data_IF_365614932963
#
_entry.id   IF_365614932963
#
_cell.length_a   1.000
_cell.length_b   1.000
_cell.length_c   1.000
_cell.angle_alpha   90.00
_cell.angle_beta   90.00
_cell.angle_gamma   90.00
#
_symmetry.space_group_name_H-M   'P 1'
#
loop_
_entity.id
_entity.type
_entity.pdbx_description
1 polymer ?
#
# COMPACT_ATOMS: atom_id res chain seq x y z
N UNK A 1 -53.81 24.95 -11.36
CA UNK A 1 -52.49 23.91 -11.62
C UNK A 1 -50.96 25.10 -11.81
N UNK A 2 -51.20 25.67 -12.84
CA UNK A 2 -49.72 26.63 -12.60
C UNK A 2 -49.67 27.78 -11.58
N UNK A 3 -50.79 28.27 -10.87
CA UNK A 3 -50.52 29.36 -9.96
C UNK A 3 -49.82 28.49 -8.17
N UNK A 4 -50.46 27.43 -8.20
CA UNK A 4 -49.88 26.70 -6.88
C UNK A 4 -48.74 25.91 -7.23
N UNK A 5 -47.96 26.05 -8.47
CA UNK A 5 -46.85 25.50 -8.19
C UNK A 5 -46.06 26.54 -8.53
N UNK A 6 -46.15 27.53 -9.07
CA UNK A 6 -45.71 28.99 -8.81
C UNK A 6 -45.18 29.53 -7.24
N UNK A 7 -46.81 29.77 -6.52
CA UNK A 7 -46.28 29.41 -4.96
C UNK A 7 -45.34 28.91 -4.48
N UNK A 8 -45.25 27.26 -4.17
CA UNK A 8 -44.35 26.80 -3.81
C UNK A 8 -43.02 26.86 -4.30
N UNK A 9 -42.84 27.44 -5.33
CA UNK A 9 -41.89 27.46 -6.23
C UNK A 9 -41.16 28.99 -5.10
N UNK A 10 -42.06 30.07 -4.92
CA UNK A 10 -41.81 31.21 -3.97
C UNK A 10 -41.37 31.07 -2.30
N UNK A 11 -41.82 30.10 -2.04
CA UNK A 11 -41.29 29.44 -0.78
C UNK A 11 -40.20 29.30 -0.58
N UNK A 12 -39.18 29.01 -1.66
CA UNK A 12 -37.82 28.24 -1.88
C UNK A 12 -37.38 29.63 -0.79
N UNK A 13 -36.02 29.69 0.01
CA UNK A 13 -35.60 30.89 0.41
C UNK A 13 -34.19 31.18 -0.98
N UNK A 14 -33.69 32.43 -1.03
CA UNK A 14 -32.42 32.68 -1.33
C UNK A 14 -31.44 31.83 -0.65
N UNK A 15 -30.21 31.56 -1.16
CA UNK A 15 -29.37 30.60 -0.86
C UNK A 15 -28.36 31.28 0.32
N UNK A 16 -28.15 33.00 0.51
CA UNK A 16 -28.20 33.75 1.34
C UNK A 16 -28.68 33.71 2.73
N UNK A 17 -30.01 33.73 2.42
CA UNK A 17 -30.75 33.37 4.00
C UNK A 17 -30.93 32.13 4.09
N UNK A 18 -30.53 31.09 3.20
CA UNK A 18 -30.20 29.73 3.77
C UNK A 18 -28.48 30.24 5.01
N UNK A 19 -27.49 30.20 4.28
CA UNK A 19 -26.41 30.72 4.64
C UNK A 19 -26.77 31.43 5.98
N UNK A 20 -27.28 32.34 6.00
CA UNK A 20 -27.46 33.00 7.05
C UNK A 20 -28.21 32.45 8.78
N UNK A 21 -28.73 30.82 8.45
CA UNK A 21 -29.51 29.93 9.50
C UNK A 21 -28.26 29.77 10.31
N UNK A 22 -28.79 29.51 11.83
CA UNK A 22 -28.05 29.05 12.86
C UNK A 22 -27.70 27.53 12.38
N UNK A 23 -28.53 26.78 12.21
CA UNK A 23 -28.01 25.04 11.29
C UNK A 23 -27.02 24.96 10.95
N UNK A 24 -26.88 26.14 10.25
CA UNK A 24 -26.04 25.80 8.54
C UNK A 24 -24.40 26.05 9.13
N UNK A 25 -24.16 27.31 10.11
CA UNK A 25 -23.02 27.16 10.81
C UNK A 25 -21.79 26.74 10.94
N UNK A 26 -22.52 25.23 11.42
CA UNK A 26 -21.43 24.16 12.05
C UNK A 26 -20.82 23.61 10.50
N UNK A 27 -21.67 23.72 9.21
CA UNK A 27 -20.85 23.33 7.77
C UNK A 27 -19.94 24.73 7.09
N UNK A 28 -20.06 26.22 7.87
CA UNK A 28 -19.42 27.09 7.74
C UNK A 28 -18.18 26.97 8.35
N UNK A 29 -18.12 26.56 9.69
CA UNK A 29 -17.22 26.36 10.65
C UNK A 29 -16.21 25.58 9.40
N UNK A 30 -16.88 24.32 9.38
CA UNK A 30 -15.85 22.91 8.29
C UNK A 30 -15.57 23.63 7.07
N UNK A 31 -16.09 23.94 6.56
CA UNK A 31 -15.80 24.33 5.21
C UNK A 31 -15.71 25.24 4.25
N UNK A 32 -15.02 25.69 3.57
CA UNK A 32 -14.95 27.80 3.28
C UNK A 32 -16.72 27.91 2.39
N UNK A 33 -16.97 29.34 2.64
CA UNK A 33 -18.40 29.66 2.79
C UNK A 33 -18.52 29.68 1.43
N UNK A 34 -17.79 30.07 0.17
CA UNK A 34 -17.64 29.46 -1.53
C UNK A 34 -17.87 28.56 -1.36
N UNK A 35 -17.80 27.42 -0.21
CA UNK A 35 -18.08 26.19 -1.21
C UNK A 35 -19.36 25.55 -0.97
N UNK A 36 -19.73 25.82 0.26
CA UNK A 36 -20.62 25.76 1.01
C UNK A 36 -22.37 26.26 0.12
N UNK A 37 -21.98 27.82 -0.29
CA UNK A 37 -22.89 28.63 -0.97
C UNK A 37 -23.00 27.63 -2.57
N UNK A 38 -21.87 27.75 -3.29
CA UNK A 38 -22.02 26.76 -4.82
C UNK A 38 -22.61 25.15 -4.34
N UNK A 39 -22.63 24.46 -3.42
CA UNK A 39 -23.62 23.31 -2.71
C UNK A 39 -24.68 23.67 -2.28
N UNK A 40 -25.45 24.47 -1.99
CA UNK A 40 -26.34 25.17 -1.60
C UNK A 40 -27.38 25.32 -2.82
N UNK A 41 -26.82 26.13 -3.90
CA UNK A 41 -27.31 26.73 -4.90
C UNK A 41 -27.15 25.35 -5.55
N UNK A 42 -26.49 24.30 -5.89
CA UNK A 42 -26.66 23.42 -6.87
C UNK A 42 -27.80 22.36 -5.91
N UNK A 43 -28.19 22.17 -4.52
CA UNK A 43 -29.24 21.53 -4.18
C UNK A 43 -30.68 22.15 -4.16
N UNK A 44 -30.41 23.57 -4.41
CA UNK A 44 -31.73 24.06 -4.92
C UNK A 44 -32.23 24.01 -6.22
N UNK A 45 -31.11 23.95 -7.17
CA UNK A 45 -31.23 23.49 -8.42
C UNK A 45 -32.27 22.55 -8.72
N UNK A 46 -31.44 21.46 -7.69
CA UNK A 46 -32.51 19.82 -8.10
C UNK A 46 -33.31 20.38 -7.57
N UNK A 47 -33.69 20.68 -5.92
CA UNK A 47 -34.99 20.60 -5.28
C UNK A 47 -35.93 22.06 -6.09
N UNK A 48 -36.03 22.78 -7.10
CA UNK A 48 -36.62 22.97 -7.47
C UNK A 48 -37.36 22.09 -9.06
N UNK A 49 -35.95 21.38 -9.17
CA UNK A 49 -36.44 20.24 -10.51
C UNK A 49 -37.17 19.28 -9.68
N UNK A 50 -37.37 19.04 -8.78
CA UNK A 50 -37.91 18.01 -8.50
C UNK A 50 -39.14 18.02 -7.34
N UNK A 51 -39.58 19.50 -7.33
CA UNK A 51 -41.19 20.36 -7.28
C UNK A 51 -41.43 20.31 -8.80
N UNK A 52 -40.51 20.47 -9.75
CA UNK A 52 -41.38 20.59 -11.45
C UNK A 52 -42.39 19.03 -11.58
N UNK A 53 -40.74 18.04 -10.99
CA UNK A 53 -41.33 16.85 -11.19
C UNK A 53 -42.25 16.09 -9.74
N UNK A 54 -42.73 16.59 -9.37
CA UNK A 54 -43.97 16.23 -8.40
C UNK A 54 -43.09 15.00 -7.01
N UNK A 55 -42.09 15.18 -7.49
CA UNK A 55 -40.83 13.80 -6.58
C UNK A 55 -41.36 14.88 -4.89
N UNK A 56 -41.23 16.18 -4.97
CA UNK A 56 -41.41 16.96 -3.59
C UNK A 56 -42.37 17.35 -3.61
N UNK A 57 -42.90 18.18 -2.52
CA UNK A 57 -44.55 19.12 -2.35
C UNK A 57 -43.56 20.77 -2.45
N UNK A 58 -42.81 20.60 -1.66
CA UNK A 58 -42.18 21.69 -0.36
C UNK A 58 -40.93 22.18 -0.21
N UNK A 59 -40.30 23.15 -0.03
CA UNK A 59 -39.21 23.09 0.57
C UNK A 59 -39.20 22.84 2.33
N UNK A 60 -38.70 21.72 2.89
CA UNK A 60 -38.45 21.94 4.17
C UNK A 60 -36.66 21.84 4.37
N UNK A 61 -36.16 22.73 5.59
CA UNK A 61 -35.44 23.28 5.69
C UNK A 61 -34.34 21.89 6.45
N UNK A 62 -35.26 21.30 7.33
CA UNK A 62 -34.62 20.07 8.19
C UNK A 62 -34.36 18.68 6.81
N UNK A 63 -34.94 18.74 5.80
CA UNK A 63 -34.90 17.88 4.86
C UNK A 63 -33.25 18.22 3.47
N UNK A 64 -33.33 19.67 3.27
CA UNK A 64 -32.47 20.16 3.03
C UNK A 64 -31.11 20.37 3.96
N UNK A 65 -30.90 20.49 5.34
CA UNK A 65 -30.05 20.32 5.97
C UNK A 65 -29.56 18.82 5.51
N UNK A 66 -30.15 17.68 5.65
CA UNK A 66 -29.57 16.89 5.77
C UNK A 66 -29.31 16.14 4.10
N UNK A 67 -29.56 16.46 3.21
CA UNK A 67 -29.14 17.13 1.63
C UNK A 67 -27.80 17.41 1.67
N UNK A 68 -27.77 18.56 2.35
CA UNK A 68 -26.22 19.43 2.43
C UNK A 68 -25.05 18.69 3.09
N UNK A 69 -26.10 18.09 4.09
CA UNK A 69 -24.95 17.08 4.91
C UNK A 69 -24.53 16.25 4.07
N UNK A 70 -24.93 15.26 3.34
CA UNK A 70 -25.03 13.93 2.52
C UNK A 70 -24.00 14.97 1.16
N UNK A 71 -24.54 15.66 0.91
CA UNK A 71 -23.94 16.36 -0.36
C UNK A 71 -22.27 16.65 -0.12
N UNK A 72 -21.96 17.78 1.49
CA UNK A 72 -20.78 18.00 1.42
C UNK A 72 -19.77 16.51 2.00
N UNK A 73 -20.34 15.66 2.88
CA UNK A 73 -20.02 14.21 2.85
C UNK A 73 -19.03 13.76 1.66
N UNK A 74 -19.66 13.58 0.80
CA UNK A 74 -19.48 12.82 -0.51
C UNK A 74 -18.37 13.72 -1.06
N UNK A 75 -17.79 15.17 -0.47
CA UNK A 75 -16.93 15.71 -1.18
C UNK A 75 -15.50 16.27 0.29
N UNK A 76 -15.82 15.38 0.88
CA UNK A 76 -14.54 15.24 1.48
C UNK A 76 -13.79 14.41 0.82
N UNK A 77 -12.06 14.68 0.97
CA UNK A 77 -10.98 13.85 0.23
C UNK A 77 -11.36 12.69 -0.61
N UNK A 78 -11.03 12.32 -1.68
CA UNK A 78 -11.54 10.77 -2.34
C UNK A 78 -10.38 9.45 -1.49
N UNK A 79 -9.18 10.34 -0.94
CA UNK A 79 -8.87 9.22 -0.04
C UNK A 79 -9.00 9.39 1.35
N UNK A 80 -9.05 9.25 2.50
CA UNK A 80 -9.41 8.88 3.49
C UNK A 80 -8.53 7.93 4.52
N UNK A 81 -8.33 8.53 5.52
CA UNK A 81 -7.84 7.09 6.55
C UNK A 81 -9.35 6.37 6.74
N UNK A 82 -8.45 4.82 6.68
CA UNK A 82 -9.21 3.63 7.17
C UNK A 82 -8.95 3.05 8.25
N UNK A 83 -9.90 1.89 9.08
CA UNK A 83 -9.32 1.12 10.29
C UNK A 83 -9.45 0.04 9.92
N UNK A 84 -7.81 -0.84 9.33
CA UNK A 84 -8.06 -2.04 8.67
C UNK A 84 -8.22 -3.01 9.90
N UNK A 85 -9.23 -3.63 9.81
CA UNK A 85 -9.80 -4.75 10.32
C UNK A 85 -9.86 -6.57 9.64
N UNK A 86 -8.72 -5.97 8.54
CA UNK A 86 -8.93 -7.47 7.91
C UNK A 86 -7.86 -8.48 8.02
N UNK A 87 -6.85 -8.44 9.02
CA UNK A 87 -5.56 -9.14 9.17
C UNK A 87 -4.34 -9.21 7.83
N UNK A 88 -4.94 -8.72 7.21
CA UNK A 88 -4.15 -8.57 6.12
C UNK A 88 -3.01 -7.20 6.53
N UNK A 89 -1.57 -7.46 6.66
CA UNK A 89 -0.50 -6.13 6.98
C UNK A 89 -0.32 -5.18 5.64
N UNK A 90 0.15 -6.08 4.84
CA UNK A 90 0.35 -5.15 3.50
C UNK A 90 -0.55 -5.36 2.76
N UNK A 91 -1.58 -4.50 3.34
CA UNK A 91 -2.75 -4.87 2.06
C UNK A 91 -2.61 -3.70 0.70
N UNK A 92 -2.43 -4.33 -0.21
CA UNK A 92 -2.29 -3.50 -1.42
C UNK A 92 -3.87 -2.88 -2.12
N UNK A 93 -5.03 -2.96 -1.18
CA UNK A 93 -5.89 -2.07 -1.85
C UNK A 93 -5.72 -1.27 -0.82
N UNK A 94 -5.57 -1.50 0.46
CA UNK A 94 -5.42 -0.08 1.59
C UNK A 94 -3.94 0.48 1.81
N UNK A 95 -3.11 0.36 0.93
CA UNK A 95 -1.71 1.05 0.60
C UNK A 95 -0.93 1.07 0.98
N UNK A 96 -1.01 -0.63 1.50
CA UNK A 96 -0.05 -1.53 1.87
C UNK A 96 0.61 -0.96 3.01
N UNK A 97 2.05 -0.75 3.53
CA UNK A 97 2.91 -0.50 4.83
C UNK A 97 2.82 0.94 5.27
N UNK A 98 1.91 0.58 6.25
CA UNK A 98 1.73 2.26 6.96
C UNK A 98 3.28 2.56 7.57
N UNK A 99 3.36 3.85 7.48
CA UNK A 99 4.56 4.94 7.76
C UNK A 99 4.60 5.10 9.65
N UNK A 100 5.91 4.99 9.77
CA UNK A 100 5.80 4.87 12.04
C UNK A 100 5.56 6.77 11.96
N UNK A 101 4.99 6.78 13.52
CA UNK A 101 4.12 8.18 13.70
C UNK A 101 5.15 9.54 13.46
N UNK A 102 6.14 9.24 14.02
CA UNK A 102 7.28 9.84 14.32
C UNK A 102 7.73 10.49 12.70
N UNK A 103 7.38 10.04 12.16
CA UNK A 103 8.35 9.85 10.50
C UNK A 103 7.51 11.24 10.04
N UNK A 104 5.85 11.62 9.99
CA UNK A 104 5.90 13.19 10.02
C UNK A 104 6.79 14.26 10.37
N UNK A 105 6.84 13.94 11.76
CA UNK A 105 7.64 15.17 11.92
C UNK A 105 8.74 15.26 11.79
N UNK A 106 9.61 14.40 11.45
CA UNK A 106 10.63 14.24 10.73
C UNK A 106 10.79 14.67 9.62
N UNK A 107 9.81 14.85 8.93
CA UNK A 107 10.00 14.65 7.71
C UNK A 107 9.34 16.62 7.18
N UNK A 108 8.52 17.16 7.66
CA UNK A 108 7.56 17.78 8.40
C UNK A 108 8.61 19.52 7.25
N UNK A 109 9.70 19.37 8.76
CA UNK A 109 10.17 20.52 8.22
C UNK A 109 11.13 20.84 7.34
N UNK A 110 11.59 19.49 6.32
CA UNK A 110 12.08 19.14 4.73
C UNK A 110 10.81 19.55 3.91
N UNK A 111 9.65 19.55 4.09
CA UNK A 111 8.32 19.58 3.23
C UNK A 111 7.76 20.92 3.00
N UNK A 112 8.00 21.40 4.09
CA UNK A 112 7.20 23.07 4.18
C UNK A 112 8.21 23.77 4.42
N UNK A 113 9.58 23.90 3.90
CA UNK A 113 10.47 24.36 3.33
C UNK A 113 11.42 24.30 2.50
N UNK A 114 12.66 24.99 2.00
CA UNK A 114 13.77 24.66 1.15
C UNK A 114 14.52 23.61 1.70
N UNK A 115 14.84 22.61 1.18
CA UNK A 115 16.15 21.98 1.59
C UNK A 115 17.40 21.72 0.55
N UNK A 116 18.51 20.90 1.15
CA UNK A 116 19.44 20.37 0.48
C UNK A 116 19.17 19.26 -0.19
N UNK A 117 18.14 19.03 -1.01
CA UNK A 117 17.47 17.72 -1.84
C UNK A 117 18.65 17.62 -3.15
N UNK A 118 19.36 18.88 -3.76
CA UNK A 118 19.96 18.92 -4.84
C UNK A 118 21.49 19.84 -4.47
N UNK A 119 21.93 19.84 -2.92
CA UNK A 119 22.72 20.61 -2.85
C UNK A 119 23.41 20.33 -1.32
N UNK A 120 24.93 20.49 -2.02
CA UNK A 120 26.14 19.60 -1.09
C UNK A 120 26.46 21.26 -0.33
N UNK A 121 26.29 20.87 1.00
CA UNK A 121 26.52 21.88 1.81
C UNK A 121 27.96 22.37 1.75
N UNK A 122 29.00 20.94 2.17
CA UNK A 122 30.33 21.28 2.47
C UNK A 122 30.66 22.05 0.77
N UNK A 123 30.34 21.98 -0.44
CA UNK A 123 30.58 22.33 -1.75
C UNK A 123 30.79 23.76 -1.84
N UNK A 124 29.10 23.88 -1.50
CA UNK A 124 28.24 25.02 -1.92
C UNK A 124 27.82 24.96 -3.58
N UNK A 125 27.60 23.94 -3.82
CA UNK A 125 27.32 23.27 -5.46
C UNK A 125 26.22 22.41 -5.40
N UNK A 126 25.37 22.52 -6.39
CA UNK A 126 24.53 21.44 -6.95
C UNK A 126 25.16 19.89 -6.51
N UNK A 127 24.41 18.69 -6.03
CA UNK A 127 24.95 18.00 -5.38
C UNK A 127 23.76 16.82 -6.02
N UNK A 128 24.25 15.55 -5.82
CA UNK A 128 23.07 14.56 -6.40
C UNK A 128 21.62 14.06 -5.30
N UNK A 129 20.77 13.92 -5.58
CA UNK A 129 19.79 13.80 -4.71
C UNK A 129 19.71 12.55 -4.22
N UNK A 130 20.29 11.42 -4.49
CA UNK A 130 20.31 9.97 -4.30
C UNK A 130 21.82 9.87 -3.40
N UNK A 131 22.76 10.94 -3.02
CA UNK A 131 23.58 10.89 -1.99
C UNK A 131 22.85 10.98 -0.51
N UNK A 132 22.07 11.32 -0.26
CA UNK A 132 20.88 11.22 0.77
C UNK A 132 20.51 9.81 1.09
N UNK A 133 20.93 9.13 0.75
CA UNK A 133 20.15 6.80 0.48
C UNK A 133 20.98 6.53 0.32
N UNK A 134 21.95 6.52 -0.70
CA UNK A 134 23.27 5.80 -1.02
C UNK A 134 23.94 5.19 -0.05
N UNK A 135 25.21 5.48 1.01
CA UNK A 135 25.70 5.81 1.86
C UNK A 135 24.50 4.39 3.10
N UNK A 136 22.99 4.78 3.98
CA UNK A 136 22.75 3.78 4.17
C UNK A 136 22.55 2.89 3.58
N UNK A 137 21.98 2.51 1.96
CA UNK A 137 21.76 1.11 1.72
C UNK A 137 22.81 0.29 1.25
N UNK A 138 23.87 1.51 1.43
CA UNK A 138 25.58 0.35 1.26
C UNK A 138 25.81 -0.19 2.88
N UNK A 139 25.33 0.78 3.45
CA UNK A 139 25.87 0.39 5.26
C UNK A 139 24.80 -0.97 5.48
N UNK A 140 23.85 -0.86 4.76
CA UNK A 140 22.46 -1.51 5.58
C UNK A 140 22.98 -3.29 4.59
N UNK A 141 23.02 -2.76 3.44
CA UNK A 141 22.94 -4.22 2.32
C UNK A 141 24.37 -4.78 2.14
N UNK A 142 25.36 -3.77 2.21
CA UNK A 142 26.53 -4.85 1.94
C UNK A 142 26.95 -4.44 0.13
N UNK A 143 26.03 -3.82 -0.36
CA UNK A 143 26.35 -3.93 -1.78
C UNK A 143 27.09 -2.91 -2.18
N UNK A 144 27.94 -2.64 -3.17
CA UNK A 144 28.85 -1.87 -3.68
C UNK A 144 28.46 -0.38 -4.02
N UNK A 145 27.24 -0.18 -4.67
CA UNK A 145 26.13 0.94 -4.69
C UNK A 145 24.77 1.12 -5.27
N UNK A 146 24.07 2.04 -4.83
CA UNK A 146 22.70 2.13 -4.85
C UNK A 146 22.00 3.08 -5.68
N UNK A 147 20.78 2.64 -6.03
CA UNK A 147 20.30 3.74 -6.86
C UNK A 147 18.35 3.82 -6.48
N UNK A 148 17.37 5.06 -6.27
CA UNK A 148 16.43 4.81 -6.25
C UNK A 148 15.59 5.21 -7.21
N UNK A 149 14.18 4.44 -7.43
CA UNK A 149 13.74 5.17 -8.99
C UNK A 149 12.09 4.95 -8.19
N UNK A 150 10.94 5.55 -9.09
CA UNK A 150 10.15 5.76 -8.81
C UNK A 150 9.35 4.52 -7.81
N UNK A 151 9.26 3.31 -8.22
CA UNK A 151 9.13 1.90 -7.58
C UNK A 151 9.87 0.89 -8.54
N UNK A 152 9.46 -0.39 -8.29
CA UNK A 152 9.80 -1.41 -8.51
C UNK A 152 10.11 -1.61 -9.43
N UNK A 153 8.87 -1.78 -10.72
CA UNK A 153 8.59 -1.62 -11.92
C UNK A 153 9.23 -0.88 -12.56
N UNK A 154 9.62 0.58 -12.16
CA UNK A 154 10.26 1.27 -13.04
C UNK A 154 11.89 0.67 -12.58
N UNK A 155 12.33 0.28 -11.72
CA UNK A 155 13.25 -0.17 -11.26
C UNK A 155 13.86 -1.68 -12.17
N UNK A 156 12.51 -2.01 -12.80
CA UNK A 156 12.75 -3.10 -13.59
C UNK A 156 13.25 -2.97 -15.32
N UNK A 157 12.34 -1.91 -15.54
CA UNK A 157 12.22 -1.43 -16.72
C UNK A 157 13.26 -0.36 -17.41
N UNK A 158 13.76 0.23 -15.62
CA UNK A 158 15.40 1.06 -15.75
C UNK A 158 16.66 0.24 -16.47
N UNK A 159 16.58 -0.97 -15.59
CA UNK A 159 17.70 -2.06 -16.18
C UNK A 159 17.80 -2.52 -16.98
N UNK A 160 16.19 -3.51 -17.63
CA UNK A 160 15.97 -3.78 -18.94
C UNK A 160 16.75 -3.07 -20.20
N UNK A 161 16.09 -1.45 -20.01
CA UNK A 161 16.52 -0.43 -20.48
C UNK A 161 18.02 -0.39 -20.75
N UNK A 162 18.81 0.14 -19.69
CA UNK A 162 20.06 0.04 -19.95
C UNK A 162 21.15 -1.16 -20.30
N UNK A 163 20.47 -2.42 -20.37
CA UNK A 163 21.72 -3.29 -20.05
C UNK A 163 21.13 -4.05 -21.58
N UNK A 164 20.15 -4.40 -22.06
CA UNK A 164 19.25 -5.37 -22.54
C UNK A 164 18.40 -4.55 -23.75
N UNK A 165 18.22 -3.70 -24.03
CA UNK A 165 17.33 -2.56 -25.17
C UNK A 165 17.90 -3.59 -26.41
N UNK A 166 16.73 -4.06 -27.22
CA UNK A 166 16.87 -4.98 -28.52
C UNK A 166 17.67 -5.94 -28.08
N UNK A 167 17.77 -5.88 -26.96
CA UNK A 167 19.21 -7.73 -27.32
C UNK A 167 18.38 -8.39 -26.19
N UNK A 168 18.72 -9.43 -26.05
CA UNK A 168 18.17 -11.08 -25.43
C UNK A 168 18.19 -10.93 -23.74
N UNK A 169 16.67 -11.33 -23.41
CA UNK A 169 16.70 -11.67 -21.73
C UNK A 169 16.59 -13.14 -21.50
N UNK A 170 17.27 -13.53 -21.17
CA UNK A 170 16.82 -14.94 -20.58
C UNK A 170 16.18 -15.23 -19.34
N UNK A 171 15.29 -15.89 -19.30
CA UNK A 171 14.10 -15.51 -17.71
C UNK A 171 13.14 -17.05 -17.85
N UNK A 172 13.60 -17.67 -16.31
CA UNK A 172 12.40 -19.12 -16.21
C UNK A 172 11.29 -18.97 -16.80
N UNK A 173 10.16 -19.87 -17.43
CA UNK A 173 8.82 -19.72 -17.93
C UNK A 173 8.03 -19.60 -15.94
N UNK A 174 8.73 -20.56 -15.32
CA UNK A 174 7.95 -20.32 -13.88
C UNK A 174 8.45 -19.29 -13.18
N UNK A 175 9.01 -17.97 -14.04
CA UNK A 175 8.86 -16.75 -12.82
C UNK A 175 8.14 -15.34 -14.02
N UNK A 176 7.63 -15.83 -14.85
CA UNK A 176 6.97 -15.20 -15.46
C UNK A 176 5.49 -14.27 -14.69
N UNK A 177 5.81 -13.61 -13.74
CA UNK A 177 4.77 -13.52 -12.76
C UNK A 177 3.71 -12.04 -13.35
N UNK A 178 2.93 -12.14 -12.50
CA UNK A 178 1.71 -11.45 -12.37
C UNK A 178 1.82 -10.92 -10.96
N UNK A 179 1.28 -9.55 -10.79
CA UNK A 179 1.39 -8.89 -9.33
C UNK A 179 0.38 -8.03 -9.31
N UNK A 180 -0.81 -8.25 -8.48
CA UNK A 180 -1.62 -7.43 -8.73
C UNK A 180 -2.27 -7.61 -9.61
N UNK A 181 -3.02 -5.92 -10.52
CA UNK A 181 -4.10 -6.39 -10.72
C UNK A 181 -3.49 -5.76 -12.38
N UNK A 182 -2.03 -5.16 -12.59
CA UNK A 182 -1.97 -4.30 -13.71
C UNK A 182 -0.10 -4.38 -13.50
N UNK A 183 0.69 -5.19 -13.29
CA UNK A 183 2.22 -5.06 -13.13
C UNK A 183 2.23 -6.84 -13.39
N UNK A 184 2.68 -6.86 -14.80
CA UNK A 184 3.06 -8.48 -15.93
C UNK A 184 4.64 -8.41 -16.14
N UNK A 185 5.01 -9.45 -15.71
CA UNK A 185 6.54 -9.25 -16.14
C UNK A 185 6.85 -9.28 -17.73
N UNK A 186 5.96 -10.08 -18.36
CA UNK A 186 5.92 -9.99 -19.95
C UNK A 186 5.88 -8.87 -19.82
N UNK A 187 5.16 -8.23 -19.76
CA UNK A 187 4.68 -6.76 -20.32
C UNK A 187 5.65 -5.85 -20.08
N UNK A 188 6.08 -5.86 -19.10
CA UNK A 188 7.17 -4.77 -19.06
C UNK A 188 8.65 -4.97 -19.57
N UNK A 189 8.66 -6.52 -20.07
CA UNK A 189 10.03 -6.83 -20.96
C UNK A 189 9.71 -6.72 -22.32
N UNK A 190 8.13 -6.58 -22.77
CA UNK A 190 7.94 -6.10 -23.91
C UNK A 190 8.22 -4.59 -24.30
N UNK A 191 7.48 -4.03 -23.11
CA UNK A 191 7.52 -1.90 -23.29
C UNK A 191 9.07 -1.69 -22.85
N UNK A 192 10.13 -2.44 -22.67
CA UNK A 192 11.35 -2.02 -22.59
C UNK A 192 12.34 -2.18 -23.98
N UNK A 193 11.81 -2.74 -25.03
CA UNK A 193 11.98 -3.05 -26.26
C UNK A 193 13.46 -4.30 -26.27
N UNK A 194 13.01 -5.20 -25.16
CA UNK A 194 13.81 -6.39 -24.93
C UNK A 194 13.16 -7.53 -25.46
N UNK A 195 14.06 -8.63 -26.07
CA UNK A 195 13.57 -9.96 -26.63
C UNK A 195 13.18 -11.07 -25.33
N UNK A 196 12.21 -11.04 -25.15
CA UNK A 196 12.36 -12.29 -23.99
C UNK A 196 12.53 -13.26 -24.30
N UNK A 197 13.17 -14.19 -24.05
CA UNK A 197 13.90 -15.61 -24.61
C UNK A 197 13.25 -16.56 -23.37
N UNK A 198 12.16 -17.40 -23.42
CA UNK A 198 11.43 -17.94 -21.91
C UNK A 198 12.36 -19.40 -21.43
N UNK A 199 12.51 -19.97 -20.74
CA UNK A 199 13.20 -21.00 -20.83
C UNK A 199 12.68 -22.02 -19.79
N UNK A 200 13.30 -23.11 -19.53
CA UNK A 200 12.54 -24.23 -18.93
C UNK A 200 10.91 -24.32 -19.02
N UNK A 201 10.03 -24.73 -17.95
CA UNK A 201 8.95 -25.27 -17.91
C UNK A 201 8.19 -24.39 -16.84
N UNK A 202 6.82 -24.22 -16.63
CA UNK A 202 6.22 -23.70 -15.40
C UNK A 202 6.43 -23.97 -13.98
N UNK A 203 6.59 -25.03 -13.75
CA UNK A 203 7.15 -25.96 -12.66
C UNK A 203 8.83 -26.37 -12.21
N UNK A 204 9.01 -26.68 -13.45
CA UNK A 204 10.73 -27.10 -13.20
C UNK A 204 11.80 -25.79 -14.50
N UNK A 205 12.65 -25.48 -13.84
CA UNK A 205 13.72 -25.12 -14.85
C UNK A 205 15.04 -25.27 -14.11
N UNK A 206 16.18 -25.54 -14.70
CA UNK A 206 17.20 -26.35 -14.64
C UNK A 206 18.26 -25.08 -15.32
N UNK A 207 19.22 -24.97 -14.82
CA UNK A 207 20.72 -23.99 -15.12
C UNK A 207 21.31 -24.62 -16.75
N UNK A 208 20.54 -25.73 -17.18
CA UNK A 208 21.21 -26.24 -18.70
C UNK A 208 19.94 -25.66 -19.67
N UNK A 209 18.92 -25.13 -18.76
CA UNK A 209 17.75 -24.37 -19.88
C UNK A 209 18.38 -23.02 -20.69
N UNK A 210 19.11 -22.65 -19.18
CA UNK A 210 19.79 -20.94 -19.32
C UNK A 210 20.62 -21.13 -20.01
N UNK A 211 21.58 -21.65 -20.02
CA UNK A 211 22.95 -22.28 -20.96
C UNK A 211 22.55 -22.90 -22.08
N UNK A 212 21.77 -23.33 -22.53
CA UNK A 212 21.15 -23.82 -23.75
C UNK A 212 20.47 -22.41 -24.83
N UNK A 213 20.36 -21.45 -24.36
CA UNK A 213 19.37 -20.26 -24.58
C UNK A 213 20.54 -19.41 -24.71
N UNK A 214 21.56 -19.39 -24.24
CA UNK A 214 22.49 -18.46 -24.31
C UNK A 214 22.94 -18.05 -26.06
N UNK A 215 22.49 -17.17 -26.61
CA UNK A 215 23.09 -16.42 -28.35
C UNK A 215 23.87 -15.69 -27.75
N UNK A 216 24.69 -15.20 -29.21
CA UNK A 216 25.37 -13.85 -29.43
C UNK A 216 24.58 -12.79 -28.80
N UNK A 217 23.35 -13.00 -29.11
CA UNK A 217 22.56 -11.71 -28.63
C UNK A 217 21.72 -11.70 -26.88
N UNK A 218 22.15 -12.58 -26.18
CA UNK A 218 22.17 -12.47 -25.08
C UNK A 218 22.78 -11.34 -24.07
N UNK A 219 21.93 -10.49 -23.39
CA UNK A 219 22.57 -9.81 -22.28
C UNK A 219 22.19 -9.84 -21.14
N UNK A 220 21.03 -10.15 -20.82
CA UNK A 220 20.99 -10.23 -19.13
C UNK A 220 20.54 -12.36 -18.95
N UNK A 221 20.63 -12.62 -17.84
CA UNK A 221 20.09 -13.47 -17.48
C UNK A 221 19.40 -12.65 -16.10
N UNK A 222 17.60 -12.82 -16.13
CA UNK A 222 16.99 -12.59 -15.81
C UNK A 222 16.23 -13.56 -14.18
N UNK A 223 16.01 -13.15 -13.17
CA UNK A 223 15.66 -13.84 -12.13
C UNK A 223 14.08 -12.77 -11.37
N UNK A 224 13.64 -13.69 -11.22
CA UNK A 224 12.08 -12.98 -10.43
C UNK A 224 11.91 -13.96 -9.28
N UNK A 225 11.24 -13.17 -8.47
CA UNK A 225 10.89 -14.27 -7.24
C UNK A 225 9.28 -13.75 -7.43
N UNK A 226 9.21 -15.32 -6.56
CA UNK A 226 7.96 -15.00 -6.72
C UNK A 226 6.96 -14.96 -5.69
N UNK A 227 6.82 -13.49 -5.73
CA UNK A 227 6.88 -13.37 -4.03
C UNK A 227 5.32 -12.83 -4.18
N UNK A 228 4.24 -13.35 -4.72
CA UNK A 228 2.69 -13.36 -4.39
C UNK A 228 1.84 -14.68 -4.90
N UNK A 229 2.57 -15.84 -5.31
CA UNK A 229 2.50 -16.88 -5.25
C UNK A 229 3.41 -17.87 -5.21
N UNK A 230 2.69 -19.18 -4.84
CA UNK A 230 3.74 -20.43 -4.68
C UNK A 230 2.96 -21.77 -5.57
N UNK A 231 4.58 -22.10 -5.97
CA UNK A 231 4.33 -23.48 -6.85
C UNK A 231 4.21 -24.70 -5.51
N UNK A 232 3.29 -25.61 -5.76
CA UNK A 232 3.44 -26.71 -4.45
C UNK A 232 3.52 -28.64 -5.81
N UNK A 233 4.54 -28.81 -4.87
CA UNK A 233 4.62 -30.39 -5.82
C UNK A 233 5.98 -30.11 -6.39
N UNK A 234 6.32 -31.26 -7.52
CA UNK A 234 6.75 -31.19 -8.40
C UNK A 234 7.85 -30.06 -9.01
N UNK A 235 8.64 -29.18 -8.47
CA UNK A 235 9.23 -27.56 -8.49
C UNK A 235 10.64 -27.62 -8.36
N UNK A 236 10.89 -27.20 -9.72
CA UNK A 236 12.51 -26.83 -9.62
C UNK A 236 13.17 -25.61 -9.98
N UNK A 237 13.45 -24.29 -9.51
CA UNK A 237 14.29 -23.19 -10.06
C UNK A 237 16.17 -23.89 -9.84
N UNK A 238 16.34 -22.86 -10.74
CA UNK A 238 18.02 -22.87 -11.03
C UNK A 238 18.52 -22.07 -9.62
N UNK A 239 19.89 -22.96 -8.59
CA UNK A 239 20.11 -21.93 -8.16
C UNK A 239 20.39 -20.63 -8.45
N UNK A 240 20.51 -19.72 -7.89
CA UNK A 240 21.38 -18.33 -8.24
C UNK A 240 22.21 -18.18 -8.07
N UNK A 241 23.25 -18.87 -7.53
CA UNK A 241 24.67 -18.80 -7.61
C UNK A 241 25.09 -19.38 -9.17
N UNK A 242 24.34 -20.82 -9.33
CA UNK A 242 24.78 -20.82 -10.62
C UNK A 242 24.69 -20.26 -12.03
N UNK A 243 23.18 -18.78 -11.48
CA UNK A 243 23.02 -18.45 -12.64
C UNK A 243 23.72 -17.56 -12.28
N UNK A 244 24.74 -17.02 -11.35
CA UNK A 244 25.46 -15.71 -11.34
C UNK A 244 26.88 -16.33 -11.85
N UNK A 245 27.79 -17.60 -11.94
CA UNK A 245 28.73 -18.78 -12.52
C UNK A 245 28.43 -18.04 -13.53
N UNK A 246 27.04 -18.84 -14.41
CA UNK A 246 27.12 -18.75 -15.57
C UNK A 246 27.12 -17.40 -16.55
N UNK A 247 26.38 -16.47 -15.78
CA UNK A 247 26.94 -14.63 -16.40
C UNK A 247 27.91 -14.29 -16.46
N UNK A 248 28.91 -14.60 -15.29
CA UNK A 248 30.55 -14.33 -15.36
C UNK A 248 31.50 -15.28 -16.19
N UNK A 249 30.89 -16.30 -16.38
CA UNK A 249 31.68 -17.13 -17.26
C UNK A 249 31.02 -16.52 -19.39
N UNK A 250 30.05 -15.81 -19.28
CA UNK A 250 29.94 -15.63 -20.70
C UNK A 250 30.30 -14.16 -21.27
N UNK A 251 29.98 -13.35 -20.09
CA UNK A 251 30.13 -11.85 -19.53
C UNK A 251 28.59 -11.30 -19.66
N UNK A 252 27.50 -11.89 -19.40
CA UNK A 252 26.27 -11.75 -19.40
C UNK A 252 26.19 -10.84 -17.95
N UNK A 253 24.96 -10.12 -17.91
CA UNK A 253 24.38 -9.11 -16.82
C UNK A 253 23.64 -9.90 -16.25
N UNK A 254 23.87 -10.53 -14.69
CA UNK A 254 22.76 -11.16 -14.00
C UNK A 254 21.60 -10.06 -13.06
N UNK A 255 20.83 -9.89 -12.91
CA UNK A 255 19.57 -9.49 -12.44
C UNK A 255 18.63 -10.57 -11.81
N UNK A 256 18.38 -9.71 -9.91
CA UNK A 256 17.25 -10.47 -9.44
C UNK A 256 16.51 -9.12 -9.57
N UNK A 257 15.43 -9.97 -9.65
CA UNK A 257 13.97 -8.83 -9.27
C UNK A 257 13.42 -9.63 -7.85
N UNK A 258 14.11 -8.76 -6.88
CA UNK A 258 13.46 -9.87 -5.63
C UNK A 258 12.38 -9.14 -5.01
N UNK A 259 11.88 -7.77 -5.60
CA UNK A 259 10.37 -7.51 -5.32
C UNK A 259 9.99 -7.39 -4.01
N UNK A 260 10.11 -8.18 -2.60
CA UNK A 260 9.66 -7.76 -1.28
C UNK A 260 10.45 -6.91 -1.01
N UNK A 261 11.70 -6.68 -0.51
CA UNK A 261 12.61 -5.51 -0.08
C UNK A 261 12.51 -5.69 1.11
N UNK A 262 12.77 -7.48 1.46
CA UNK A 262 13.02 -7.92 2.95
C UNK A 262 14.40 -7.55 3.50
N UNK A 263 14.63 -7.31 4.68
CA UNK A 263 15.71 -6.64 5.03
C UNK A 263 15.82 -7.88 6.22
N UNK A 264 14.97 -8.06 7.25
CA UNK A 264 15.04 -8.99 8.36
C UNK A 264 13.73 -9.79 8.15
N UNK A 265 15.13 -11.17 8.53
CA UNK A 265 13.65 -12.16 8.71
C UNK A 265 12.57 -12.52 9.62
N UNK A 266 11.51 -12.87 8.79
CA UNK A 266 10.36 -13.24 9.55
C UNK A 266 10.16 -14.64 10.25
N UNK A 267 11.18 -15.66 10.05
CA UNK A 267 11.65 -16.46 10.82
C UNK A 267 11.19 -16.23 12.21
N UNK A 268 11.47 -15.07 13.08
CA UNK A 268 11.48 -14.89 14.29
C UNK A 268 9.56 -14.07 14.72
N UNK A 269 9.48 -14.23 13.32
CA UNK A 269 7.72 -14.07 13.67
C UNK A 269 6.75 -15.56 13.22
N UNK A 270 7.74 -16.74 12.99
CA UNK A 270 7.15 -18.11 12.95
C UNK A 270 7.22 -18.48 11.40
N UNK A 271 7.21 -17.37 10.73
CA UNK A 271 7.65 -17.76 9.24
C UNK A 271 8.50 -18.63 8.16
N UNK A 272 7.71 -19.13 7.33
CA UNK A 272 8.79 -19.56 6.65
C UNK A 272 10.34 -18.72 6.04
N UNK A 273 11.75 -19.06 5.61
CA UNK A 273 12.58 -18.79 5.38
C UNK A 273 12.32 -18.49 3.47
N UNK A 274 12.90 -17.00 3.78
CA UNK A 274 12.31 -15.88 3.10
C UNK A 274 13.57 -15.45 2.26
N UNK A 275 14.43 -14.98 1.11
CA UNK A 275 15.51 -14.45 0.78
C UNK A 275 15.69 -12.83 1.29
N UNK A 276 16.71 -12.40 2.62
CA UNK A 276 16.45 -11.33 2.12
C UNK A 276 17.31 -10.98 1.46
N UNK A 277 17.63 -9.15 1.33
CA UNK A 277 18.07 -8.53 0.23
C UNK A 277 20.02 -8.59 0.70
N UNK A 278 20.27 -8.93 2.16
CA UNK A 278 21.23 -9.15 2.10
C UNK A 278 22.05 -10.65 2.20
N UNK A 279 20.87 -11.18 1.58
CA UNK A 279 21.63 -12.55 1.35
C UNK A 279 21.51 -13.01 -0.10
N UNK A 280 20.73 -12.14 -0.49
CA UNK A 280 20.59 -11.85 -1.99
C UNK A 280 21.99 -10.88 -3.24
N UNK A 281 22.67 -9.81 -2.07
CA UNK A 281 23.81 -8.85 -2.50
C UNK A 281 24.44 -10.03 -1.84
N UNK A 282 25.06 -11.25 -1.15
CA UNK A 282 26.09 -12.85 -0.87
C UNK A 282 26.42 -13.16 -2.04
N UNK A 283 24.87 -13.31 -2.99
CA UNK A 283 25.00 -14.09 -3.95
C UNK A 283 25.97 -13.47 -5.02
N UNK A 284 26.73 -12.25 -5.57
CA UNK A 284 27.32 -11.88 -5.83
C UNK A 284 26.45 -11.27 -7.86
N UNK A 285 25.26 -11.13 -7.45
CA UNK A 285 24.44 -11.19 -8.28
C UNK A 285 25.08 -9.47 -9.41
N UNK A 286 24.62 -9.44 -10.48
CA UNK A 286 25.14 -8.00 -10.79
C UNK A 286 24.04 -6.88 -10.35
N UNK A 287 22.90 -6.94 -10.21
CA UNK A 287 22.06 -6.08 -10.34
C UNK A 287 20.92 -6.67 -8.80
N UNK A 288 20.22 -6.33 -8.15
CA UNK A 288 19.09 -6.93 -7.36
C UNK A 288 18.27 -5.52 -7.73
N UNK A 289 17.56 -5.79 -7.29
CA UNK A 289 16.11 -4.83 -7.16
C UNK A 289 14.80 -4.97 -6.52
N UNK A 290 14.21 -4.59 -5.90
CA UNK A 290 13.09 -4.56 -4.56
C UNK A 290 12.25 -2.99 -4.56
N UNK A 291 10.96 -3.58 -4.15
CA UNK A 291 10.14 -2.41 -3.74
C UNK A 291 10.49 -2.05 -2.16
N UNK A 292 10.01 -0.76 -1.75
CA UNK A 292 10.35 0.12 -0.34
C UNK A 292 9.13 -0.07 0.36
N UNK A 293 8.14 -0.23 -0.39
CA UNK A 293 7.20 -0.49 0.82
C UNK A 293 5.84 -1.66 0.74
N UNK A 294 6.57 -2.18 0.53
CA UNK A 294 6.62 -4.06 0.85
C UNK A 294 6.80 -4.40 2.18
N UNK A 295 7.99 -5.47 2.27
CA UNK A 295 8.57 -6.14 3.54
C UNK A 295 9.60 -4.60 4.51
N UNK A 296 10.30 -3.69 3.30
CA UNK A 296 10.90 -2.81 3.48
C UNK A 296 10.11 -1.64 4.73
N UNK A 297 8.77 -2.04 4.63
CA UNK A 297 8.19 -0.95 5.61
C UNK A 297 7.86 0.78 5.48
N UNK A 298 8.60 0.93 3.87
CA UNK A 298 8.63 2.54 3.97
C UNK A 298 7.93 3.19 2.60
N UNK A 299 7.90 4.06 2.26
CA UNK A 299 7.06 4.47 0.85
C UNK A 299 7.51 4.06 -0.09
N UNK A 300 6.57 4.10 -0.85
CA UNK A 300 6.53 3.30 -2.55
C UNK A 300 8.16 4.45 -3.04
N UNK A 301 8.88 3.11 -3.22
CA UNK A 301 10.10 3.09 -4.13
C UNK A 301 10.87 1.72 -4.85
N UNK A 302 11.70 1.93 -5.89
CA UNK A 302 12.59 0.47 -6.41
C UNK A 302 13.74 0.97 -5.85
N UNK A 303 14.50 -0.13 -5.49
CA UNK A 303 15.39 0.25 -4.70
C UNK A 303 16.61 -0.73 -6.08
N UNK A 304 17.74 0.04 -5.93
CA UNK A 304 18.33 -1.10 -7.31
C UNK A 304 19.54 -1.31 -6.35
N UNK A 305 20.45 -2.08 -6.14
CA UNK A 305 21.30 -2.83 -5.79
C UNK A 305 22.53 -3.21 -6.51
N UNK A 306 23.55 -2.96 -6.57
CA UNK A 306 24.18 -3.83 -7.17
C UNK A 306 26.18 -3.15 -7.24
N UNK A 307 26.63 -3.46 -8.81
CA UNK A 307 28.30 -2.76 -8.91
C UNK A 307 28.45 -1.88 -8.56
N UNK A 308 29.07 -0.84 -8.30
CA UNK A 308 29.29 0.57 -8.56
C UNK A 308 29.46 1.09 -10.48
N UNK A 309 29.88 0.35 -11.22
CA UNK A 309 30.35 0.93 -12.42
C UNK A 309 28.63 0.44 -13.12
N UNK A 310 28.05 -0.53 -12.73
CA UNK A 310 26.67 -0.83 -13.48
C UNK A 310 25.69 0.12 -12.56
N UNK A 311 25.79 0.41 -11.69
CA UNK A 311 24.67 1.82 -10.70
C UNK A 311 24.72 2.98 -11.59
N UNK A 312 25.89 3.24 -11.72
CA UNK A 312 26.57 4.33 -12.34
C UNK A 312 26.44 4.23 -14.10
N UNK A 313 25.97 3.83 -14.54
CA UNK A 313 25.27 3.34 -15.97
C UNK A 313 24.20 3.87 -16.16
N UNK A 314 22.96 3.09 -14.66
CA UNK A 314 21.98 3.49 -14.70
C UNK A 314 21.40 4.93 -14.54
N UNK A 315 22.33 5.54 -13.37
CA UNK A 315 22.09 6.91 -13.25
C UNK A 315 22.21 8.06 -14.08
N UNK A 316 22.96 7.83 -15.55
CA UNK A 316 23.20 8.49 -16.98
C UNK A 316 22.23 7.92 -17.96
N UNK A 317 21.48 7.13 -17.70
CA UNK A 317 20.50 6.42 -18.20
C UNK A 317 19.08 7.92 -18.32
N UNK A 318 18.63 8.15 -19.48
CA UNK A 318 17.61 9.13 -19.44
C UNK A 318 16.11 9.04 -18.95
N UNK A 319 16.28 7.65 -18.93
CA UNK A 319 14.67 7.62 -18.26
C UNK A 319 14.96 7.40 -16.27
N UNK A 320 15.97 7.38 -15.98
CA UNK A 320 16.35 7.54 -14.38
C UNK A 320 15.86 9.14 -14.51
N UNK A 321 15.51 9.77 -15.14
CA UNK A 321 14.89 11.28 -15.09
C UNK A 321 13.51 11.38 -14.71
N UNK A 322 12.89 10.50 -15.62
CA UNK A 322 11.88 10.34 -15.36
C UNK A 322 11.04 9.51 -14.30
N UNK A 323 11.26 8.56 -14.31
CA UNK A 323 11.78 7.81 -13.17
C UNK A 323 11.84 8.23 -11.50
N UNK A 324 12.54 9.60 -11.74
CA UNK A 324 13.56 9.79 -10.48
C UNK A 324 11.81 10.33 -8.87
N UNK A 325 12.70 9.92 -8.18
CA UNK A 325 11.41 9.79 -6.89
C UNK A 325 11.76 11.26 -6.55
N UNK A 326 10.76 11.89 -5.55
CA UNK A 326 9.96 12.89 -5.43
C UNK A 326 10.66 13.08 -3.87
N UNK A 327 10.83 14.45 -3.44
CA UNK A 327 11.14 14.56 -2.24
C UNK A 327 11.12 14.09 -1.16
N UNK A 328 9.36 14.07 -1.05
CA UNK A 328 8.82 12.97 -0.01
C UNK A 328 9.28 11.60 0.26
N UNK A 329 9.39 10.67 -1.26
CA UNK A 329 9.54 9.71 -0.95
C UNK A 329 11.01 9.78 -0.30
N UNK A 330 12.34 10.18 -0.71
CA UNK A 330 13.21 10.69 -0.41
C UNK A 330 13.40 10.76 1.02
N UNK A 331 13.09 11.80 1.69
CA UNK A 331 12.77 11.66 3.33
C UNK A 331 12.33 10.88 3.97
N UNK A 332 11.41 10.40 3.31
CA UNK A 332 10.08 9.38 4.53
C UNK A 332 11.13 8.03 4.52
N UNK A 333 12.09 7.35 3.04
CA UNK A 333 12.91 6.61 3.21
C UNK A 333 14.52 6.96 3.91
N UNK A 334 15.06 7.84 3.90
CA UNK A 334 16.13 8.05 4.88
C UNK A 334 15.67 7.52 6.24
N UNK A 335 14.17 8.47 6.42
CA UNK A 335 13.91 7.91 8.18
C UNK A 335 13.95 6.43 8.03
N UNK A 336 13.16 5.57 7.41
CA UNK A 336 13.23 4.26 7.26
C UNK A 336 14.30 3.62 7.62
N UNK A 337 15.66 4.07 6.49
CA UNK A 337 16.71 3.08 6.50
C UNK A 337 17.10 3.85 7.81
N UNK A 338 16.95 4.59 8.60
CA UNK A 338 17.60 4.81 9.79
C UNK A 338 17.46 4.14 10.99
N UNK A 339 16.27 3.95 10.87
CA UNK A 339 15.49 2.72 11.85
C UNK A 339 15.87 1.45 11.63
N UNK A 340 16.71 1.35 10.43
CA UNK A 340 17.15 0.04 10.05
C UNK A 340 18.64 -0.41 10.99
N UNK A 341 19.11 0.57 10.76
CA UNK A 341 20.57 0.90 10.97
C UNK A 341 21.11 1.39 12.50
N UNK A 342 19.98 2.14 13.08
CA UNK A 342 20.34 3.38 14.33
C UNK A 342 19.50 2.63 15.58
N UNK A 343 18.10 2.29 15.23
CA UNK A 343 17.47 1.58 16.29
C UNK A 343 17.82 0.38 16.90
N UNK A 344 17.64 0.44 18.35
CA UNK A 344 18.04 -0.45 19.05
C UNK A 344 16.98 -1.61 18.82
N UNK A 345 15.83 -1.52 18.20
CA UNK A 345 14.72 -2.71 17.77
C UNK A 345 13.95 -2.34 16.85
N UNK A 346 14.55 -2.29 15.37
CA UNK A 346 13.30 -2.05 14.19
C UNK A 346 12.19 -2.50 13.83
N UNK A 347 12.17 -4.05 14.56
CA UNK A 347 11.08 -4.51 14.19
C UNK A 347 9.91 -4.30 15.22
N UNK A 348 10.35 -3.02 16.29
CA UNK A 348 9.10 -2.44 17.02
C UNK A 348 8.96 -1.07 16.51
N UNK A 349 9.64 -0.63 16.01
CA UNK A 349 9.48 0.78 14.87
C UNK A 349 8.44 1.25 13.71
N UNK A 350 8.62 -0.20 12.77
CA UNK A 350 7.81 -0.31 11.82
C UNK A 350 6.95 -0.77 11.46
N UNK A 351 5.67 -0.14 11.20
CA UNK A 351 4.36 -0.70 11.48
C UNK A 351 3.97 -1.93 11.04
N UNK A 352 5.13 -2.26 9.85
CA UNK A 352 4.28 -3.42 9.14
C UNK A 352 5.03 -4.88 9.94
N UNK A 353 6.30 -4.44 10.46
CA UNK A 353 6.97 -5.48 11.09
C UNK A 353 6.66 -5.57 12.51
N UNK A 354 6.45 -4.61 13.73
CA UNK A 354 5.63 -4.73 14.45
C UNK A 354 4.34 -5.13 14.41
N UNK A 355 3.16 -5.06 13.39
CA UNK A 355 2.33 -6.12 13.51
C UNK A 355 2.55 -7.10 13.05
N UNK A 356 3.62 -7.82 12.28
CA UNK A 356 4.15 -9.42 12.22
C UNK A 356 4.99 -10.31 13.17
N UNK A 357 5.21 -9.50 13.86
CA UNK A 357 6.45 -10.60 15.07
C UNK A 357 5.34 -9.95 16.60
N UNK A 358 3.99 -9.07 16.41
CA UNK A 358 3.03 -9.40 17.13
C UNK A 358 2.78 -10.56 18.24
N UNK A 359 3.18 -10.51 19.06
CA UNK A 359 2.77 -12.54 20.09
C UNK A 359 2.02 -12.91 19.99
N UNK A 360 1.00 -14.31 19.38
CA UNK A 360 -0.03 -14.52 19.84
C UNK A 360 -1.21 -14.35 21.01
N UNK A 361 -0.20 -14.15 21.98
CA UNK A 361 -0.75 -14.15 23.79
C UNK A 361 -1.19 -12.28 24.09
N UNK A 362 -0.32 -11.43 23.07
CA UNK A 362 -1.00 -10.02 23.29
C UNK A 362 -2.28 -9.82 22.34
N UNK A 363 -1.83 -10.64 20.69
CA UNK A 363 -3.40 -10.45 20.18
C UNK A 363 -4.41 -10.92 21.01
N UNK A 364 -4.43 -12.09 21.39
CA UNK A 364 -5.52 -12.79 22.50
C UNK A 364 -6.13 -11.54 23.74
N UNK A 365 -5.19 -10.91 24.19
CA UNK A 365 -5.56 -10.03 25.19
C UNK A 365 -6.34 -8.60 24.67
N UNK A 366 -5.37 -8.26 23.33
CA UNK A 366 -6.35 -7.35 22.47
C UNK A 366 -7.92 -7.82 22.30
N UNK A 367 -8.06 -8.97 21.21
CA UNK A 367 -9.43 -9.04 20.64
C UNK A 367 -10.06 -9.51 22.22
N UNK A 368 -9.61 -10.19 23.60
CA UNK A 368 -10.50 -9.91 24.32
C UNK A 368 -10.97 -8.53 25.02
N UNK A 369 -10.32 -7.60 25.04
CA UNK A 369 -10.45 -6.14 25.47
C UNK A 369 -11.80 -5.31 24.61
N UNK A 370 -11.17 -5.74 23.16
CA UNK A 370 -11.96 -5.37 22.30
C UNK A 370 -13.58 -6.23 22.05
N UNK A 371 -13.34 -7.58 22.29
CA UNK A 371 -14.83 -8.19 22.25
C UNK A 371 -15.51 -7.45 23.86
N UNK A 372 -15.00 -7.26 25.00
CA UNK A 372 -15.80 -6.53 25.79
C UNK A 372 -16.15 -5.61 25.95
N UNK A 373 -15.92 -4.52 25.17
CA UNK A 373 -15.78 -2.46 24.74
C UNK A 373 -16.95 -3.07 23.50
N UNK A 374 -16.73 -4.05 22.86
CA UNK A 374 -17.78 -4.21 21.66
C UNK A 374 -19.09 -4.48 21.99
N UNK A 375 -18.83 -5.23 23.17
CA UNK A 375 -20.64 -6.26 23.80
C UNK A 375 -21.25 -4.64 24.83
N UNK A 376 -20.35 -4.33 25.46
CA UNK A 376 -21.03 -2.70 26.17
C UNK A 376 -21.86 -2.19 25.09
N UNK A 377 -20.72 -1.95 23.97
CA UNK A 377 -21.33 -0.61 23.03
C UNK A 377 -22.75 -1.23 22.51
N UNK A 378 -22.77 -2.40 22.04
CA UNK A 378 -23.92 -2.89 21.53
C UNK A 378 -24.92 -3.41 22.06
N UNK A 379 -24.92 -3.54 23.93
CA UNK A 379 -25.81 -4.29 24.38
C UNK A 379 -26.45 -5.63 24.17
N UNK A 380 -27.51 -5.82 24.46
CA UNK A 380 -28.04 -6.99 24.26
C UNK A 380 -28.28 -7.24 22.31
N UNK A 381 -28.13 -6.09 21.75
CA UNK A 381 -28.11 -6.38 20.20
C UNK A 381 -27.33 -6.77 19.44
N UNK A 382 -26.14 -7.01 20.04
CA UNK A 382 -24.46 -8.00 19.91
C UNK A 382 -24.06 -8.53 20.24
N UNK A 383 -23.74 -9.78 19.27
CA UNK A 383 -22.95 -11.18 20.36
C UNK A 383 -21.94 -10.77 19.41
N UNK A 384 -20.59 -11.10 20.71
CA UNK A 384 -19.26 -10.90 20.00
C UNK A 384 -18.52 -11.84 20.48
N UNK A 385 -18.20 -12.97 19.59
CA UNK A 385 -17.56 -14.02 20.08
C UNK A 385 -15.66 -13.97 19.29
N UNK A 386 -15.05 -14.73 20.43
CA UNK A 386 -13.65 -14.87 19.38
C UNK A 386 -13.66 -16.22 19.35
N UNK A 387 -12.13 -16.29 18.26
CA UNK A 387 -12.17 -17.79 17.23
C UNK A 387 -10.33 -17.19 16.99
N UNK A 388 -10.13 -18.62 17.24
CA UNK A 388 -8.48 -18.99 16.61
C UNK A 388 -9.05 -18.69 14.90
N UNK A 389 -7.58 -17.90 14.19
CA UNK A 389 -7.71 -17.54 13.02
C UNK A 389 -6.49 -17.80 12.77
N UNK A 390 -6.22 -17.08 11.03
CA UNK A 390 -5.25 -16.72 10.88
C UNK A 390 -5.03 -14.99 9.70
N UNK A 391 -3.78 -14.36 10.24
CA UNK A 391 -3.54 -12.98 9.46
C UNK A 391 -2.83 -13.38 8.35
N UNK A 392 -2.57 -12.72 7.29
CA UNK A 392 -1.64 -13.04 6.24
C UNK A 392 -0.91 -11.52 6.33
N UNK A 393 0.66 -11.84 5.79
CA UNK A 393 1.55 -10.66 5.95
C UNK A 393 1.30 -9.93 4.20
N UNK A 394 0.69 -10.29 3.63
CA UNK A 394 0.40 -9.68 2.36
C UNK A 394 0.15 -10.20 1.19
N UNK A 395 -0.48 -10.53 0.38
CA UNK A 395 -0.71 -10.89 -0.99
C UNK A 395 0.58 -10.96 -2.23
N UNK A 396 1.40 -10.19 -1.82
CA UNK A 396 2.09 -9.27 -2.80
C UNK A 396 3.91 -9.69 -2.35
N UNK A 397 3.91 -10.43 -1.25
CA UNK A 397 5.55 -10.30 -0.34
C UNK A 397 5.81 -11.81 -0.13
N UNK A 398 4.29 -12.69 0.84
CA UNK A 398 5.39 -13.80 1.27
C UNK A 398 3.59 -15.13 1.00
N UNK A 399 3.79 -15.55 0.09
CA UNK A 399 2.57 -15.84 -0.50
C UNK A 399 2.21 -17.48 0.34
N UNK A 400 0.68 -17.50 0.47
CA UNK A 400 0.32 -18.94 1.71
C UNK A 400 1.13 -18.97 2.64
N UNK A 401 1.94 -18.51 3.23
CA UNK A 401 2.44 -17.95 5.20
C UNK A 401 1.37 -17.29 5.57
N UNK A 402 0.63 -17.70 6.79
CA UNK A 402 0.08 -17.26 7.45
C UNK A 402 0.35 -17.12 9.02
N UNK A 403 0.25 -16.17 9.23
CA UNK A 403 0.27 -15.91 11.16
C UNK A 403 -1.11 -16.20 12.00
N UNK A 404 -0.92 -16.83 13.31
CA UNK A 404 -1.54 -17.49 13.96
C UNK A 404 -2.68 -15.97 14.54
N UNK A 405 -3.28 -15.95 14.72
CA UNK A 405 -4.15 -14.85 15.51
C UNK A 405 -5.55 -15.13 16.08
N UNK A 406 -6.12 -13.87 17.03
CA UNK A 406 -7.08 -14.46 17.64
C UNK A 406 -8.08 -13.49 17.04
N UNK A 407 -9.23 -13.91 16.02
CA UNK A 407 -10.46 -13.11 15.44
C UNK A 407 -11.72 -12.58 16.51
N UNK A 408 -11.96 -11.47 16.06
CA UNK A 408 -13.21 -11.05 16.68
C UNK A 408 -14.34 -10.93 16.14
N UNK A 409 -15.40 -11.55 16.16
CA UNK A 409 -16.54 -11.89 15.56
C UNK A 409 -18.05 -11.42 16.20
N UNK A 410 -18.88 -10.69 15.16
CA UNK A 410 -19.70 -9.90 15.33
C UNK A 410 -20.60 -10.22 14.87
N UNK A 411 -22.02 -10.22 15.67
CA UNK A 411 -23.26 -10.55 14.90
C UNK A 411 -24.20 -9.34 15.70
N UNK A 412 -25.16 -8.80 14.90
CA UNK A 412 -25.91 -7.94 15.02
C UNK A 412 -27.49 -8.05 14.96
N UNK A 413 -28.08 -8.48 15.87
CA UNK A 413 -29.32 -8.45 15.61
C UNK A 413 -30.12 -7.85 15.22
N UNK A 414 -31.15 -8.34 14.04
CA UNK A 414 -32.02 -8.02 12.97
C UNK A 414 -30.81 -7.52 11.84
N UNK A 415 -29.73 -7.81 11.23
CA UNK A 415 -28.95 -7.18 10.95
C UNK A 415 -28.38 -8.36 9.86
N UNK A 416 -28.62 -8.67 8.71
CA UNK A 416 -27.35 -9.38 7.80
C UNK A 416 -26.04 -9.16 7.48
N UNK A 417 -25.26 -10.16 7.72
CA UNK A 417 -23.72 -9.75 7.99
C UNK A 417 -23.54 -9.09 6.64
N UNK A 418 -23.24 -9.08 5.41
CA UNK A 418 -23.19 -8.65 4.18
C UNK A 418 -23.76 -6.91 4.58
N UNK A 419 -25.12 -6.33 5.65
CA UNK A 419 -25.47 -5.32 5.85
C UNK A 419 -24.49 -4.91 6.98
N UNK A 420 -24.08 -5.29 7.58
CA UNK A 420 -23.24 -5.44 8.67
C UNK A 420 -22.03 -4.57 8.05
N UNK A 421 -21.33 -5.39 7.27
CA UNK A 421 -20.45 -4.73 6.32
C UNK A 421 -20.46 -3.24 5.44
N UNK A 422 -21.66 -3.03 5.38
CA UNK A 422 -21.61 -1.54 4.13
C UNK A 422 -21.65 -1.08 5.35
N UNK A 423 -22.25 -1.01 6.42
CA UNK A 423 -22.56 0.01 6.95
C UNK A 423 -21.06 0.24 7.90
N UNK A 424 -20.51 -0.72 8.24
CA UNK A 424 -18.91 -0.12 8.92
C UNK A 424 -17.75 0.15 7.50
N UNK A 425 -17.88 -0.08 6.72
CA UNK A 425 -17.09 0.33 5.16
C UNK A 425 -17.71 1.94 4.99
N UNK A 426 -19.03 2.22 5.41
CA UNK A 426 -19.68 3.84 5.23
C UNK A 426 -19.54 4.39 6.52
N UNK A 427 -18.93 3.83 7.58
CA UNK A 427 -18.33 4.57 8.64
C UNK A 427 -16.99 5.78 8.61
N UNK A 428 -17.30 6.32 9.47
CA UNK A 428 -16.11 7.51 9.35
C UNK A 428 -15.40 7.52 10.37
N UNK A 429 -14.07 7.07 10.29
CA UNK A 429 -13.62 6.55 9.34
C UNK A 429 -13.91 5.25 9.06
N UNK A 430 -14.01 5.21 7.96
CA UNK A 430 -14.25 3.72 7.61
C UNK A 430 -13.74 2.65 7.96
N UNK A 431 -14.10 1.44 8.06
CA UNK A 431 -13.68 -0.07 9.38
C UNK A 431 -13.65 -0.97 8.13
N UNK A 432 -12.84 -1.66 7.49
CA UNK A 432 -12.30 -2.41 6.20
C UNK A 432 -12.49 -3.76 7.24
N UNK A 433 -13.59 -5.24 7.72
CA UNK A 433 -13.48 -6.13 8.13
C UNK A 433 -13.68 -7.10 7.15
N UNK A 434 -13.70 -8.32 7.06
CA UNK A 434 -14.17 -9.78 6.52
C UNK A 434 -14.92 -10.02 7.08
N UNK A 435 -15.89 -11.31 5.88
CA UNK A 435 -16.87 -12.39 6.60
C UNK A 435 -16.02 -13.52 5.98
N UNK A 436 -16.20 -14.42 7.55
CA UNK A 436 -16.10 -16.01 7.71
C UNK A 436 -16.98 -16.24 8.19
N UNK A 437 -17.57 -17.55 7.86
CA UNK A 437 -18.71 -18.07 8.38
C UNK A 437 -19.76 -17.57 8.86
N UNK A 438 -20.00 -16.73 7.65
CA UNK A 438 -21.39 -16.12 7.75
C UNK A 438 -21.21 -14.80 8.80
N UNK A 439 -20.28 -14.14 9.60
CA UNK A 439 -19.87 -13.28 10.61
C UNK A 439 -19.22 -12.35 10.23
N UNK A 440 -19.56 -11.05 10.32
CA UNK A 440 -18.52 -9.85 10.18
C UNK A 440 -16.73 -10.52 11.01
N UNK A 441 -15.97 -10.56 10.84
CA UNK A 441 -15.15 -10.93 11.62
C UNK A 441 -13.87 -9.41 11.21
N UNK A 442 -13.07 -9.20 12.56
CA UNK A 442 -12.24 -8.20 12.72
C UNK A 442 -11.06 -9.04 13.39
N UNK A 443 -9.79 -8.88 12.69
CA UNK A 443 -8.61 -9.13 13.12
C UNK A 443 -8.13 -7.92 13.80
N UNK A 444 -7.46 -8.33 15.38
CA UNK A 444 -7.03 -7.31 16.20
C UNK A 444 -5.44 -6.78 15.87
N UNK A 445 -4.62 -7.70 15.37
CA UNK A 445 -3.30 -7.47 14.52
C UNK A 445 -3.24 -6.49 13.79
N UNK A 446 -4.14 -6.29 12.80
CA UNK A 446 -4.13 -4.73 12.07
C UNK A 446 -4.33 -3.56 12.09
N UNK A 447 -5.37 -3.56 13.62
CA UNK A 447 -6.05 -2.64 14.18
C UNK A 447 -4.93 -2.18 15.24
N UNK A 448 -4.76 -0.75 14.95
CA UNK A 448 -4.02 0.39 15.88
C UNK A 448 -4.72 0.40 17.68
N UNK A 449 -3.99 0.43 18.86
CA UNK A 449 -4.70 0.39 20.06
C UNK A 449 -6.29 1.86 19.86
N UNK A 450 -5.58 2.68 19.44
CA UNK A 450 -5.84 3.86 19.68
C UNK A 450 -7.19 3.97 18.37
N UNK A 451 -7.75 3.09 17.70
CA UNK A 451 -8.62 2.92 16.89
C UNK A 451 -9.67 2.08 17.51
N UNK A 452 -9.23 1.44 18.46
CA UNK A 452 -10.63 0.45 19.11
C UNK A 452 -11.73 1.67 19.55
N UNK A 453 -11.48 2.49 19.68
CA UNK A 453 -12.54 3.48 20.65
C UNK A 453 -13.62 3.79 19.09
N UNK A 454 -13.00 3.81 18.08
CA UNK A 454 -13.77 4.29 17.01
C UNK A 454 -14.52 3.21 16.33
N UNK A 455 -13.96 2.06 16.41
CA UNK A 455 -14.85 0.79 16.46
C UNK A 455 -15.65 0.36 17.39
N UNK A 456 -15.80 1.25 18.58
CA UNK A 456 -16.70 1.05 19.66
C UNK A 456 -18.03 1.99 18.71
N UNK A 457 -17.72 3.38 19.51
CA UNK A 457 -18.49 3.92 18.57
C UNK A 457 -19.43 3.88 17.19
N UNK A 458 -19.06 3.16 16.16
CA UNK A 458 -19.44 2.61 14.87
C UNK A 458 -20.53 1.54 15.23
N UNK A 459 -20.38 0.44 16.34
CA UNK A 459 -21.20 -0.10 16.56
C UNK A 459 -21.99 0.42 17.16
N UNK A 460 -21.98 1.37 18.46
CA UNK A 460 -22.96 1.91 18.83
C UNK A 460 -23.58 2.43 18.31
N UNK A 461 -23.31 2.80 17.21
CA UNK A 461 -24.38 3.71 16.17
C UNK A 461 -24.82 2.51 15.30
N UNK A 462 -24.65 1.59 15.15
CA UNK A 462 -25.22 0.90 13.82
C UNK A 462 -26.28 0.13 14.95
N UNK A 463 -26.26 -0.25 16.48
CA UNK A 463 -26.68 -1.10 16.86
C UNK A 463 -28.07 0.03 17.78
N UNK A 464 -28.04 1.39 17.83
CA UNK A 464 -29.04 2.49 17.82
C UNK A 464 -29.72 2.64 16.20
N UNK A 465 -29.47 2.04 15.21
CA UNK A 465 -30.59 2.39 14.14
C UNK A 465 -31.39 0.90 13.43
N UNK A 466 -31.16 -0.42 14.43
CA UNK A 466 -31.58 -1.25 14.05
C UNK A 466 -32.76 -1.63 15.50
#
# INVERSE_FOLDING_TARGET
MKSEYMERLRKIPSVDRILAKKKIQPFLKEYPRKFVKVRCNALLKKLRMDIRLKKRKVFVLKEFIVDLRNTLSKERTSMKKIINATGIILNTNLGRAPLPEHLVNFIQPILVGYSNLEYNLMQGVRGKRYDHLTGLLKDLTGAEDALVVNNNAGAVLLCLDEYARRKEVIVSRGQLIEIGGSYRLPDILKASGVKLVEVGTTNRTYIEDFKNAITSKTKMLLLSHRSNFRMVGFTKDPEVKEVVLLGKARGIVTMMDLGSGLLISMEGAGLKHEPTVQEMVKTELDIISFSGDKLLGGPQAGIILGRKSLVNALRKNPLSRALRVDKFTISALEYILRIYLFADNPVMEIPGLAMAFLKTSVIKKRAHSMKQSLQEAGKAKVRVTMAKGFSEVGGGTLPAEVLPTHLVMIVVEGLKTKKLLELLRSNIPPIIARIEHDRVVMDPRTIFPQEINEIQKAITRICGCV
#
